data_IF_394258437721
#
_entry.id   IF_394258437721
#
_cell.length_a   1.000
_cell.length_b   1.000
_cell.length_c   1.000
_cell.angle_alpha   90.00
_cell.angle_beta   90.00
_cell.angle_gamma   90.00
#
_symmetry.space_group_name_H-M   'P 1'
#
loop_
_entity.id
_entity.type
_entity.pdbx_description
1 polymer ?
#
# COMPACT_ATOMS: atom_id res chain seq x y z
N UNK A 1 -14.73 -36.40 -3.99
CA UNK A 1 -14.48 -35.36 -3.94
C UNK A 1 -13.13 -34.70 -4.29
N UNK A 2 -12.99 -34.59 -5.37
CA UNK A 2 -11.45 -33.79 -5.97
C UNK A 2 -10.94 -32.27 -5.56
N UNK A 3 -10.05 -32.10 -5.63
CA UNK A 3 -9.63 -31.01 -5.19
C UNK A 3 -9.65 -29.65 -5.74
N UNK A 4 -10.31 -29.70 -6.87
CA UNK A 4 -11.08 -28.44 -7.65
C UNK A 4 -12.09 -28.20 -6.73
N UNK A 5 -13.25 -29.31 -6.42
CA UNK A 5 -14.32 -29.04 -6.00
C UNK A 5 -14.32 -28.93 -4.42
N UNK A 6 -13.04 -29.09 -3.58
CA UNK A 6 -12.57 -28.50 -2.63
C UNK A 6 -12.17 -27.29 -2.42
N UNK A 7 -11.65 -26.73 -3.07
CA UNK A 7 -11.22 -24.87 -3.81
C UNK A 7 -12.02 -24.48 -4.01
N UNK A 8 -13.29 -24.92 -4.85
CA UNK A 8 -14.57 -24.19 -4.84
C UNK A 8 -15.18 -23.85 -3.55
N UNK A 9 -15.78 -24.96 -3.09
CA UNK A 9 -16.22 -24.89 -2.03
C UNK A 9 -15.51 -23.56 -1.11
N UNK A 10 -14.67 -24.02 -0.54
CA UNK A 10 -13.37 -22.72 0.11
C UNK A 10 -13.52 -21.05 -0.22
N UNK A 11 -13.97 -21.39 -2.12
CA UNK A 11 -14.01 -20.09 -2.43
C UNK A 11 -15.22 -19.88 -2.34
N UNK A 12 -16.28 -20.09 -2.38
CA UNK A 12 -17.70 -19.97 -2.21
C UNK A 12 -17.96 -19.51 -0.74
N UNK A 13 -17.54 -20.57 0.64
CA UNK A 13 -17.59 -20.09 1.76
C UNK A 13 -16.76 -18.85 2.38
N UNK A 14 -15.99 -18.72 1.14
CA UNK A 14 -14.82 -16.93 1.57
C UNK A 14 -16.24 -15.84 1.34
N UNK A 15 -16.57 -15.93 -0.17
CA UNK A 15 -17.70 -14.92 -0.56
C UNK A 15 -18.84 -14.70 0.42
N UNK A 16 -19.22 -15.97 0.57
CA UNK A 16 -20.23 -15.67 1.47
C UNK A 16 -20.17 -15.26 2.65
N UNK A 17 -19.30 -15.65 3.77
CA UNK A 17 -18.46 -14.80 4.72
C UNK A 17 -18.43 -13.53 4.30
N UNK A 18 -18.07 -13.24 3.31
CA UNK A 18 -17.19 -11.35 3.17
C UNK A 18 -18.62 -10.20 2.96
N UNK A 19 -18.52 -9.53 3.65
CA UNK A 19 -19.37 -8.76 3.47
C UNK A 19 -19.54 -7.99 1.72
N UNK A 20 -20.60 -7.09 1.59
CA UNK A 20 -20.75 -6.66 0.22
C UNK A 20 -19.42 -5.45 0.04
N UNK A 21 -19.26 -5.43 -1.34
CA UNK A 21 -18.81 -4.72 -2.27
C UNK A 21 -18.86 -3.28 -1.72
N UNK A 22 -17.65 -2.48 -0.71
CA UNK A 22 -17.72 -0.89 -0.62
C UNK A 22 -16.83 -0.72 -1.45
N UNK A 23 -16.69 1.10 -1.26
CA UNK A 23 -15.82 1.90 -1.56
C UNK A 23 -14.71 1.79 -0.52
N UNK A 24 -13.34 2.02 -1.17
CA UNK A 24 -12.45 1.93 0.38
C UNK A 24 -12.63 3.16 1.01
N UNK A 25 -13.01 3.73 2.50
CA UNK A 25 -12.96 4.31 3.10
C UNK A 25 -11.58 4.75 3.80
N UNK A 26 -11.51 5.83 4.91
CA UNK A 26 -10.53 6.61 5.27
C UNK A 26 -10.30 5.10 6.81
N UNK A 27 -11.27 4.85 7.02
CA UNK A 27 -11.49 3.88 8.40
C UNK A 27 -10.82 2.86 7.96
N UNK A 28 -10.20 2.56 6.79
CA UNK A 28 -9.85 1.02 6.55
C UNK A 28 -8.58 1.01 5.58
N UNK A 29 -7.65 -0.03 5.95
CA UNK A 29 -6.22 -0.04 5.25
C UNK A 29 -6.75 -0.95 4.24
N UNK A 30 -6.44 -0.86 2.46
CA UNK A 30 -6.38 -2.89 2.04
C UNK A 30 -4.94 -3.37 2.91
N UNK A 31 -5.03 -4.45 2.33
CA UNK A 31 -3.82 -5.55 2.90
C UNK A 31 -2.53 -5.19 2.19
N UNK A 32 -2.52 -4.43 0.45
CA UNK A 32 -1.55 -4.18 0.14
C UNK A 32 -0.58 -2.71 1.25
N UNK A 33 -1.88 -1.54 1.37
CA UNK A 33 -1.27 -0.72 2.21
C UNK A 33 -1.19 -1.11 3.41
N UNK A 34 -1.69 -1.88 3.98
CA UNK A 34 -1.36 -2.40 5.46
C UNK A 34 0.53 -3.16 5.15
N UNK A 35 0.89 -3.73 4.69
CA UNK A 35 2.10 -4.57 4.24
C UNK A 35 3.05 -3.80 3.97
N UNK A 36 2.63 -2.64 3.31
CA UNK A 36 3.69 -1.73 2.72
C UNK A 36 4.35 -0.77 4.38
N UNK A 37 3.05 -0.78 5.00
CA UNK A 37 3.21 0.37 6.54
C UNK A 37 4.00 -0.74 7.12
N UNK A 38 3.92 -2.12 7.46
CA UNK A 38 4.70 -2.94 7.86
C UNK A 38 6.06 -3.37 7.46
N UNK A 39 6.24 -2.85 6.07
CA UNK A 39 7.23 -3.26 5.60
C UNK A 39 7.59 -4.90 4.63
N UNK A 40 6.28 -5.01 4.49
CA UNK A 40 6.40 -6.22 3.63
C UNK A 40 6.06 -5.80 2.12
N UNK A 41 7.13 -6.49 1.37
CA UNK A 41 6.57 -6.13 -0.10
C UNK A 41 5.94 -6.76 -0.52
N UNK A 42 5.14 -6.30 -1.54
CA UNK A 42 3.79 -6.53 -2.46
C UNK A 42 4.05 -7.80 -2.93
N UNK A 43 5.09 -8.33 -3.33
CA UNK A 43 4.75 -9.48 -4.13
C UNK A 43 6.01 -10.79 -3.67
N UNK A 44 6.14 -11.61 -3.51
CA UNK A 44 6.65 -12.93 -2.70
C UNK A 44 6.32 -14.01 -2.26
N UNK A 45 6.89 -14.67 -1.44
CA UNK A 45 6.44 -15.78 -0.92
C UNK A 45 6.02 -15.10 0.95
N UNK A 46 6.94 -13.98 1.28
CA UNK A 46 5.98 -13.53 2.92
C UNK A 46 5.02 -12.36 2.76
N UNK A 47 4.84 -11.64 1.10
CA UNK A 47 3.22 -11.45 1.26
C UNK A 47 2.13 -12.44 1.00
N UNK A 48 2.25 -13.19 0.48
CA UNK A 48 1.67 -14.95 0.41
C UNK A 48 1.71 -15.18 1.80
N UNK A 49 2.44 -15.63 2.62
CA UNK A 49 2.28 -15.94 3.79
C UNK A 49 1.76 -15.04 4.74
N UNK A 50 1.66 -13.96 4.52
CA UNK A 50 1.35 -12.64 5.29
C UNK A 50 -0.59 -12.93 5.06
N UNK A 51 -0.86 -13.09 3.81
CA UNK A 51 -2.30 -13.58 3.05
C UNK A 51 -3.04 -14.01 3.78
N UNK A 52 -2.12 -15.35 4.37
CA UNK A 52 -2.84 -16.35 4.84
C UNK A 52 -3.09 -16.31 6.14
N UNK A 53 -1.98 -15.54 6.73
CA UNK A 53 -2.46 -14.94 7.82
C UNK A 53 -3.61 -14.02 8.36
N UNK A 54 -3.79 -13.48 7.51
CA UNK A 54 -4.94 -12.44 7.59
C UNK A 54 -6.03 -13.16 7.50
N UNK A 55 -6.09 -14.18 6.46
CA UNK A 55 -6.94 -14.98 5.96
C UNK A 55 -7.90 -15.74 7.34
N UNK A 56 -6.72 -16.19 8.25
CA UNK A 56 -6.66 -16.98 9.16
C UNK A 56 -7.01 -16.08 10.76
N UNK A 57 -6.72 -15.06 10.63
CA UNK A 57 -7.81 -13.81 11.49
C UNK A 57 -8.59 -13.50 11.30
N UNK A 58 -9.11 -13.64 9.94
CA UNK A 58 -10.79 -13.12 9.43
C UNK A 58 -11.54 -14.81 10.06
N UNK A 59 -11.37 -15.59 10.41
CA UNK A 59 -11.93 -16.84 11.11
C UNK A 59 -12.18 -16.27 12.05
N UNK A 60 -13.36 -16.25 12.79
CA UNK A 60 -13.76 -15.31 13.98
C UNK A 60 -13.43 -16.84 14.73
N UNK A 61 -12.46 -17.39 15.36
CA UNK A 61 -12.35 -18.01 17.05
C UNK A 61 -10.99 -18.62 17.04
N UNK A 62 -10.43 -17.86 18.18
CA UNK A 62 -9.15 -18.31 18.62
C UNK A 62 -7.73 -18.36 17.56
N UNK A 63 -8.23 -17.52 16.97
CA UNK A 63 -6.76 -17.40 15.60
C UNK A 63 -5.78 -16.73 16.29
N UNK A 64 -5.68 -15.80 17.31
CA UNK A 64 -4.68 -14.73 18.24
C UNK A 64 -3.18 -15.86 18.31
N UNK A 65 -3.90 -16.99 18.86
CA UNK A 65 -2.40 -17.72 19.02
C UNK A 65 -1.65 -18.37 18.15
N UNK A 66 -2.14 -18.21 16.52
CA UNK A 66 -1.44 -18.44 15.21
C UNK A 66 -0.77 -17.31 14.96
N UNK A 67 -1.06 -16.06 15.34
CA UNK A 67 -0.27 -15.10 14.60
C UNK A 67 0.96 -15.36 14.97
N UNK A 68 2.01 -14.52 13.95
CA UNK A 68 3.14 -14.58 14.59
C UNK A 68 3.70 -13.40 14.67
N UNK A 69 4.57 -13.31 15.67
CA UNK A 69 4.72 -11.87 16.84
C UNK A 69 4.35 -10.84 15.84
N UNK A 70 5.44 -10.79 14.75
CA UNK A 70 5.25 -9.38 14.06
C UNK A 70 4.19 -8.68 13.00
N UNK A 71 3.08 -9.43 13.33
CA UNK A 71 1.85 -9.18 13.03
C UNK A 71 1.30 -8.68 14.49
N UNK A 72 1.27 -9.19 15.13
CA UNK A 72 0.56 -8.64 16.12
C UNK A 72 1.35 -7.20 16.83
N UNK A 73 2.57 -7.41 16.83
CA UNK A 73 3.09 -5.60 17.17
C UNK A 73 2.15 -4.67 16.49
N UNK A 74 1.94 -5.07 15.70
CA UNK A 74 0.95 -4.08 13.98
C UNK A 74 -0.11 -3.91 14.67
N UNK A 75 -0.56 -4.33 15.95
CA UNK A 75 -2.06 -4.29 16.71
C UNK A 75 -1.75 -3.62 18.05
N UNK A 76 -3.33 -3.33 17.92
CA UNK A 76 -3.56 -2.92 19.91
C UNK A 76 -4.05 -3.99 19.90
N UNK A 77 -3.46 -4.26 21.50
CA UNK A 77 -2.99 -5.43 22.57
C UNK A 77 -2.71 -6.92 21.86
N UNK A 78 -2.12 -6.64 21.01
CA UNK A 78 -1.54 -8.05 19.69
C UNK A 78 -2.57 -8.49 19.07
N UNK A 79 -3.87 -8.08 19.11
CA UNK A 79 -5.18 -8.41 18.57
C UNK A 79 -5.31 -7.95 17.29
N UNK A 80 -5.01 -8.62 15.90
CA UNK A 80 -4.97 -9.11 14.46
C UNK A 80 -6.34 -9.13 14.24
N UNK A 81 -7.21 -8.06 13.64
CA UNK A 81 -8.35 -7.42 13.31
C UNK A 81 -8.03 -6.85 11.61
N UNK A 82 -9.34 -8.43 11.19
CA UNK A 82 -9.35 -8.30 9.84
C UNK A 82 -10.58 -8.26 9.20
N UNK A 83 -11.43 -7.06 8.06
CA UNK A 83 -12.77 -7.36 7.63
C UNK A 83 -12.48 -8.12 6.13
N UNK A 84 -13.33 -8.58 6.15
CA UNK A 84 -13.10 -9.31 4.20
C UNK A 84 -14.72 -8.66 3.83
N UNK A 85 -14.10 -8.27 2.45
CA UNK A 85 -15.21 -7.86 1.60
C UNK A 85 -15.11 -8.35 0.58
N UNK A 86 -16.44 -8.33 -0.22
CA UNK A 86 -16.15 -9.02 -2.02
C UNK A 86 -15.64 -7.73 -2.28
N UNK A 87 -14.74 -8.91 -3.64
CA UNK A 87 -13.92 -7.70 -4.34
C UNK A 87 -14.86 -7.25 -5.25
N UNK A 88 -14.48 -6.01 -6.01
CA UNK A 88 -14.81 -5.19 -7.20
C UNK A 88 -14.81 -6.51 -8.42
N UNK A 89 -14.26 -7.12 -8.27
CA UNK A 89 -13.59 -7.98 -9.54
C UNK A 89 -13.91 -9.51 -9.41
N UNK A 90 -14.78 -9.94 -9.03
CA UNK A 90 -15.39 -11.56 -8.60
C UNK A 90 -14.31 -12.57 -9.59
N UNK A 91 -13.86 -12.10 -10.57
CA UNK A 91 -13.50 -12.92 -12.12
C UNK A 91 -11.80 -13.38 -11.50
N UNK A 92 -11.30 -12.49 -10.18
CA UNK A 92 -9.69 -12.88 -10.37
C UNK A 92 -9.51 -13.10 -8.68
N UNK A 93 -10.32 -12.20 -7.87
CA UNK A 93 -9.85 -12.39 -6.69
C UNK A 93 -11.00 -12.17 -6.00
N UNK A 94 -11.81 -13.27 -5.39
CA UNK A 94 -12.67 -13.60 -4.66
C UNK A 94 -13.07 -12.39 -3.41
N UNK A 95 -12.16 -11.85 -2.39
CA UNK A 95 -12.52 -11.48 -1.65
C UNK A 95 -11.42 -10.51 -1.42
N UNK A 96 -11.65 -8.93 -0.47
CA UNK A 96 -10.80 -8.06 0.14
C UNK A 96 -10.02 -8.20 1.55
N UNK A 97 -9.23 -8.42 2.06
CA UNK A 97 -9.17 -8.18 3.18
C UNK A 97 -8.67 -6.59 3.32
N UNK A 98 -9.49 -6.29 4.70
CA UNK A 98 -9.43 -4.92 5.18
C UNK A 98 -8.61 -5.26 6.33
N UNK A 99 -8.20 -3.91 6.56
CA UNK A 99 -7.23 -3.84 7.83
C UNK A 99 -8.16 -2.63 8.62
N UNK A 100 -8.47 -2.37 10.11
CA UNK A 100 -10.24 -1.42 10.19
C UNK A 100 -8.07 -0.63 10.79
N UNK A 101 -8.44 0.66 10.87
CA UNK A 101 -7.49 1.80 11.28
C UNK A 101 -7.30 1.76 12.51
N UNK A 102 -8.56 2.07 12.88
CA UNK A 102 -8.94 1.98 14.78
C UNK A 102 -8.18 0.87 15.45
N UNK A 103 -7.70 -0.66 15.22
CA UNK A 103 -7.16 -1.40 15.68
C UNK A 103 -5.80 -1.49 15.49
N UNK A 104 -4.81 -0.44 14.48
CA UNK A 104 -3.69 -0.49 14.28
C UNK A 104 -2.99 -0.01 15.67
N UNK A 105 -1.75 -0.01 16.13
CA UNK A 105 -1.13 0.69 16.58
C UNK A 105 -0.64 1.91 16.67
N UNK A 106 -0.54 2.63 17.79
CA UNK A 106 -0.63 4.08 17.71
C UNK A 106 0.69 4.60 17.18
N UNK A 107 1.89 3.83 16.96
CA UNK A 107 2.75 4.26 16.24
C UNK A 107 2.74 3.67 14.39
N UNK A 108 1.59 3.83 14.56
CA UNK A 108 1.35 4.07 13.10
C UNK A 108 0.74 5.05 12.68
N UNK A 109 -0.03 5.57 13.72
CA UNK A 109 -0.99 6.98 13.72
C UNK A 109 -0.90 7.71 12.46
N UNK A 110 0.35 8.63 12.17
CA UNK A 110 1.21 9.74 11.29
C UNK A 110 1.21 9.12 10.01
N UNK A 111 1.68 7.95 10.18
CA UNK A 111 2.03 7.01 8.56
C UNK A 111 0.45 6.86 7.54
N UNK A 112 -0.42 6.68 8.89
CA UNK A 112 -2.32 6.04 8.21
C UNK A 112 -2.26 7.52 7.58
N UNK A 113 -2.27 8.14 8.81
CA UNK A 113 -3.19 9.68 7.95
C UNK A 113 -2.23 9.87 6.81
N UNK A 114 -1.19 10.04 6.57
CA UNK A 114 -0.33 10.16 5.75
C UNK A 114 -1.04 9.33 3.77
N UNK A 115 -1.27 7.97 4.41
CA UNK A 115 -1.44 6.79 3.43
C UNK A 115 -3.09 7.40 2.80
N UNK A 116 -3.79 7.75 4.03
CA UNK A 116 -5.38 8.33 3.94
C UNK A 116 -5.25 9.46 3.32
N UNK A 117 -4.31 10.66 3.30
CA UNK A 117 -4.86 11.68 2.65
C UNK A 117 -4.20 11.27 1.16
N UNK A 118 -3.09 10.54 1.12
CA UNK A 118 -2.53 10.00 -0.22
C UNK A 118 -3.57 9.47 -1.75
N UNK A 119 -4.75 8.88 -0.71
CA UNK A 119 -5.48 8.42 -1.59
C UNK A 119 -6.54 9.19 -2.53
N UNK A 120 -7.08 10.77 -1.98
CA UNK A 120 -8.13 11.15 -2.17
C UNK A 120 -7.35 12.88 -2.96
N UNK A 121 -5.89 12.93 -2.39
CA UNK A 121 -5.16 13.74 -3.47
C UNK A 121 -5.25 12.84 -4.33
N UNK A 122 -5.83 13.42 -5.79
CA UNK A 122 -4.55 13.34 -7.04
C UNK A 122 -3.69 13.82 -7.27
N UNK A 123 -2.34 13.00 -6.36
CA UNK A 123 -0.90 13.38 -6.36
C UNK A 123 -0.73 13.49 -8.10
N UNK A 124 -0.76 14.49 -8.63
CA UNK A 124 0.60 14.66 -9.33
C UNK A 124 1.37 13.43 -9.42
N UNK A 125 1.78 12.44 -9.91
CA UNK A 125 2.22 10.77 -10.20
C UNK A 125 3.09 10.98 -9.04
N UNK A 126 2.58 9.89 -8.37
CA UNK A 126 3.68 8.95 -7.24
C UNK A 126 4.83 8.71 -8.37
N UNK A 127 6.31 8.96 -7.83
CA UNK A 127 7.21 8.05 -8.59
C UNK A 127 7.01 6.93 -8.78
N UNK A 128 7.04 6.50 -9.83
CA UNK A 128 7.10 4.95 -10.37
C UNK A 128 8.29 4.26 -9.89
N UNK A 129 8.27 3.19 -9.53
CA UNK A 129 8.62 1.49 -8.94
C UNK A 129 9.72 2.05 -9.40
N UNK A 130 9.89 2.21 -10.92
CA UNK A 130 11.20 2.40 -12.09
C UNK A 130 11.75 3.27 -11.79
N UNK A 131 11.73 4.44 -11.40
CA UNK A 131 11.92 5.95 -11.44
C UNK A 131 12.45 5.77 -9.82
N UNK A 132 12.25 5.20 -9.08
CA UNK A 132 12.69 5.05 -7.64
C UNK A 132 14.28 4.02 -7.67
N UNK A 133 13.96 3.02 -8.38
CA UNK A 133 15.21 2.66 -8.99
C UNK A 133 16.49 2.87 -9.57
N UNK A 134 15.73 3.55 -10.83
CA UNK A 134 16.72 4.82 -11.27
C UNK A 134 17.18 6.09 -10.29
N UNK A 135 16.83 6.81 -9.65
CA UNK A 135 17.12 7.48 -8.62
C UNK A 135 18.07 6.88 -7.68
N UNK A 136 17.88 5.54 -7.30
CA UNK A 136 18.77 4.70 -6.23
C UNK A 136 20.24 4.36 -6.85
N UNK A 137 19.78 4.27 -8.22
CA UNK A 137 21.11 4.15 -8.87
C UNK A 137 21.74 4.72 -9.26
N UNK A 138 21.24 6.08 -9.76
CA UNK A 138 21.87 7.51 -9.53
C UNK A 138 22.61 7.96 -8.37
N UNK A 139 21.94 8.04 -7.35
CA UNK A 139 22.51 7.47 -5.55
C UNK A 139 23.71 6.99 -5.48
N UNK A 140 23.95 5.71 -6.14
CA UNK A 140 24.79 4.79 -5.80
C UNK A 140 26.20 5.13 -6.39
N UNK A 141 25.81 5.82 -7.43
CA UNK A 141 26.85 6.71 -8.95
C UNK A 141 27.25 7.46 -8.21
N UNK A 142 26.88 8.98 -7.85
CA UNK A 142 27.17 10.32 -8.27
C UNK A 142 27.57 10.70 -6.24
N UNK A 143 27.24 9.16 -5.23
CA UNK A 143 27.59 9.80 -3.74
C UNK A 143 26.64 10.62 -3.23
N UNK A 144 25.53 11.35 -3.69
CA UNK A 144 24.56 11.71 -3.32
C UNK A 144 23.45 11.27 -3.06
N UNK A 145 22.32 11.54 -2.14
CA UNK A 145 21.20 11.15 -1.46
C UNK A 145 19.89 11.49 -2.28
N UNK A 146 19.37 11.01 -2.46
CA UNK A 146 18.26 10.42 -3.41
C UNK A 146 17.34 12.03 -3.27
N UNK A 147 17.41 12.49 -2.10
CA UNK A 147 16.69 13.97 -2.00
C UNK A 147 17.71 15.41 -2.64
N UNK A 148 18.75 15.30 -2.59
CA UNK A 148 19.57 16.03 -3.01
C UNK A 148 19.60 16.28 -5.03
N UNK A 149 19.58 14.60 -5.19
CA UNK A 149 19.46 14.33 -6.72
C UNK A 149 18.24 15.18 -7.01
N UNK A 150 16.59 15.04 -6.21
CA UNK A 150 15.65 15.66 -6.82
C UNK A 150 15.61 17.12 -6.89
N UNK A 151 16.05 17.42 -5.59
CA UNK A 151 16.52 18.87 -5.45
C UNK A 151 17.66 19.76 -6.68
N UNK A 152 18.47 18.92 -6.54
CA UNK A 152 19.14 19.65 -8.15
C UNK A 152 18.67 19.29 -9.45
N UNK A 153 17.47 18.87 -9.96
CA UNK A 153 16.67 18.33 -10.95
C UNK A 153 15.73 19.63 -10.85
N UNK A 154 15.36 19.90 -9.87
CA UNK A 154 13.87 20.94 -9.41
C UNK A 154 14.63 22.04 -9.94
N UNK A 155 15.80 22.19 -9.05
CA UNK A 155 16.57 23.43 -9.46
C UNK A 155 17.12 24.19 -10.73
N UNK A 156 17.35 23.31 -11.43
CA UNK A 156 17.82 22.99 -12.88
C UNK A 156 16.69 23.63 -13.71
N UNK A 157 14.94 22.71 -13.49
CA UNK A 157 14.15 22.87 -14.37
C UNK A 157 13.81 24.30 -13.88
N UNK A 158 13.91 25.01 -12.91
CA UNK A 158 13.54 26.35 -12.43
C UNK A 158 14.19 26.72 -13.15
N UNK A 159 15.72 27.15 -13.18
CA UNK A 159 16.60 28.24 -13.47
C UNK A 159 15.97 27.83 -15.22
N UNK A 160 15.90 26.77 -15.85
CA UNK A 160 15.43 26.68 -17.32
C UNK A 160 14.17 27.59 -17.53
N UNK A 161 13.05 27.19 -16.58
CA UNK A 161 12.06 27.73 -16.61
C UNK A 161 12.23 29.23 -16.41
N UNK A 162 13.10 29.59 -15.71
CA UNK A 162 12.98 31.46 -15.21
C UNK A 162 14.42 31.96 -16.52
N UNK A 163 15.01 31.15 -16.93
CA UNK A 163 15.95 31.60 -18.17
C UNK A 163 15.67 31.94 -19.20
N UNK A 164 14.64 31.14 -19.92
CA UNK A 164 13.63 31.51 -20.95
C UNK A 164 13.03 33.00 -21.07
N UNK A 165 12.22 33.20 -19.31
CA UNK A 165 11.14 34.36 -19.39
C UNK A 165 12.67 35.53 -19.72
N UNK A 166 13.54 35.97 -20.05
CA UNK A 166 14.89 37.01 -19.91
C UNK A 166 15.25 36.51 -21.70
N UNK A 167 14.68 36.20 -22.79
CA UNK A 167 14.92 36.60 -23.88
C UNK A 167 13.39 36.81 -24.95
N UNK A 168 13.19 38.11 -24.62
CA UNK A 168 11.60 38.15 -25.49
C UNK A 168 11.87 39.71 -25.51
N UNK A 169 12.88 40.66 -26.09
CA UNK A 169 12.52 41.65 -26.74
C UNK A 169 13.54 41.86 -28.10
N UNK A 170 12.92 41.66 -29.47
CA UNK A 170 13.69 42.10 -30.93
C UNK A 170 13.25 43.15 -31.36
N UNK A 171 12.72 43.91 -30.41
CA UNK A 171 12.43 45.97 -30.42
C UNK A 171 12.97 46.72 -30.01
N UNK A 172 14.71 46.81 -30.05
CA UNK A 172 15.56 47.82 -29.71
C UNK A 172 14.64 49.05 -30.52
N UNK A 173 14.77 50.52 -29.95
CA UNK A 173 14.41 51.76 -30.80
C UNK A 173 14.95 51.87 -31.93
#
# INVERSE_FOLDING_TARGET
MNEQEIIHILKKQRVDHARPWEAISTEYLTAREFFSLVGIEGRGRDYRQALIYLEIASKRDNSGNVMPDYLKKCFRNGVVRVHVFRSRNERLVGVEYRIPVESLDESYGERVKELVSSRNSRVSDPISRGTLRKLKRISEITHRSVEEILNGWVNREMDDVLGRSGRSSPFGE
#
